data_IF_926570725014
#
_entry.id   IF_926570725014
#
_cell.length_a   1.000
_cell.length_b   1.000
_cell.length_c   1.000
_cell.angle_alpha   90.00
_cell.angle_beta   90.00
_cell.angle_gamma   90.00
#
_symmetry.space_group_name_H-M   'P 1'
#
loop_
_entity.id
_entity.type
_entity.pdbx_description
1 polymer ?
#
# COMPACT_ATOMS: atom_id res chain seq x y z
N UNK A 1 -16.27 -4.25 -17.99
CA UNK A 1 -16.52 -3.96 -16.64
C UNK A 1 -15.20 -4.48 -15.79
N UNK A 2 -14.99 -3.44 -15.33
CA UNK A 2 -13.35 -3.57 -14.33
C UNK A 2 -13.93 -4.10 -13.50
N UNK A 3 -13.49 -5.74 -13.33
CA UNK A 3 -13.72 -5.86 -11.51
C UNK A 3 -12.85 -5.04 -10.78
N UNK A 4 -13.28 -4.53 -9.31
CA UNK A 4 -12.01 -4.15 -8.41
C UNK A 4 -11.02 -5.41 -8.25
N UNK A 5 -9.75 -5.09 -9.04
CA UNK A 5 -8.77 -6.11 -8.72
C UNK A 5 -8.47 -6.69 -7.35
N UNK A 6 -8.84 -5.66 -6.43
CA UNK A 6 -8.51 -5.77 -4.93
C UNK A 6 -9.35 -5.86 -3.97
N UNK A 7 -9.47 -7.04 -3.32
CA UNK A 7 -10.64 -6.68 -2.30
C UNK A 7 -10.69 -5.21 -1.18
N UNK A 8 -11.50 -4.67 -0.51
CA UNK A 8 -11.70 -3.49 0.08
C UNK A 8 -10.61 -4.23 1.16
N UNK A 9 -9.48 -2.62 1.66
CA UNK A 9 -8.81 -3.13 2.61
C UNK A 9 -9.24 -3.57 4.02
N UNK A 10 -10.55 -3.40 4.01
CA UNK A 10 -11.55 -4.31 5.48
C UNK A 10 -11.21 -5.62 5.51
N UNK A 11 -11.45 -6.10 4.21
CA UNK A 11 -11.23 -7.44 4.67
C UNK A 11 -10.15 -7.78 3.29
N UNK A 12 -9.26 -7.19 3.81
CA UNK A 12 -7.43 -7.26 3.47
C UNK A 12 -7.48 -8.53 4.78
N UNK A 13 -7.24 -9.83 4.64
CA UNK A 13 -6.62 -10.87 5.68
C UNK A 13 -5.23 -10.86 5.54
N UNK A 14 -4.32 -9.93 4.57
CA UNK A 14 -2.72 -10.30 4.35
C UNK A 14 -2.53 -9.14 5.12
N UNK A 15 -1.25 -9.27 5.71
CA UNK A 15 -0.61 -8.05 6.74
C UNK A 15 0.08 -7.21 6.01
N UNK A 16 0.50 -7.76 4.68
CA UNK A 16 1.43 -7.30 3.87
C UNK A 16 0.70 -7.28 2.32
N UNK A 17 0.19 -6.12 1.39
CA UNK A 17 0.32 -5.94 0.55
C UNK A 17 1.56 -5.85 -0.71
N UNK A 18 0.93 -5.85 -1.81
CA UNK A 18 1.95 -5.45 -2.92
C UNK A 18 1.81 -3.99 -3.13
N UNK A 19 3.07 -3.19 -4.35
CA UNK A 19 2.85 -1.87 -4.52
C UNK A 19 1.37 -1.54 -5.27
N UNK A 20 0.91 -2.44 -5.61
CA UNK A 20 -0.52 -2.53 -6.69
C UNK A 20 -1.66 -2.27 -6.04
N UNK A 21 -1.87 -2.56 -4.77
CA UNK A 21 -3.17 -3.01 -3.98
C UNK A 21 -2.87 -2.01 -3.84
N UNK A 22 -1.76 -1.41 -2.39
CA UNK A 22 -1.46 -0.59 -1.75
C UNK A 22 -1.79 1.21 -2.63
N UNK A 23 -1.30 0.97 -3.71
CA UNK A 23 -2.00 1.77 -4.61
C UNK A 23 -3.07 1.99 -4.58
N UNK A 24 -4.14 1.27 -5.37
CA UNK A 24 -5.41 1.04 -5.71
C UNK A 24 -6.29 1.71 -3.81
N UNK A 25 -6.07 1.35 -3.26
CA UNK A 25 -6.12 1.72 -1.89
C UNK A 25 -5.83 3.67 -1.68
N UNK A 26 -4.67 3.20 -1.65
CA UNK A 26 -4.54 5.19 -1.54
C UNK A 26 -4.66 5.85 -2.43
N UNK A 27 -5.89 6.04 -3.45
CA UNK A 27 -6.57 6.25 -5.01
C UNK A 27 -4.65 6.71 -5.68
N UNK A 28 -3.69 6.19 -5.47
CA UNK A 28 -2.57 6.75 -6.10
C UNK A 28 -2.11 5.76 -7.45
N UNK A 29 -0.99 6.28 -8.10
CA UNK A 29 -0.25 5.46 -8.64
C UNK A 29 0.46 4.61 -8.51
N UNK A 30 0.83 3.57 -8.98
CA UNK A 30 2.53 2.43 -8.21
C UNK A 30 3.67 3.23 -8.16
N UNK A 31 3.74 3.96 -9.02
CA UNK A 31 4.93 4.57 -9.01
C UNK A 31 4.79 5.51 -7.95
N UNK A 32 4.24 5.96 -7.45
CA UNK A 32 4.82 7.07 -6.91
C UNK A 32 4.89 6.56 -5.03
N UNK A 33 3.64 5.71 -4.88
CA UNK A 33 4.60 4.36 -4.06
C UNK A 33 5.99 3.84 -3.58
N UNK A 34 6.51 3.47 -5.40
CA UNK A 34 7.87 3.10 -5.73
C UNK A 34 8.92 4.21 -5.20
N UNK A 35 8.19 5.92 -5.87
CA UNK A 35 9.40 6.85 -5.22
C UNK A 35 9.26 7.30 -3.88
N UNK A 36 7.70 6.71 -2.79
CA UNK A 36 8.11 6.64 -1.49
C UNK A 36 8.96 5.71 -0.94
N UNK A 37 8.96 4.35 -1.46
CA UNK A 37 10.15 3.60 -0.83
C UNK A 37 11.51 4.03 -1.50
N UNK A 38 11.82 4.41 -2.60
CA UNK A 38 13.37 4.86 -3.20
C UNK A 38 13.67 5.95 -2.02
N UNK A 39 12.63 7.00 -1.79
CA UNK A 39 13.16 8.20 -1.13
C UNK A 39 13.08 8.20 0.16
N UNK A 40 12.46 7.05 0.76
CA UNK A 40 12.08 7.04 2.28
C UNK A 40 11.48 8.52 2.81
N UNK A 41 10.56 9.14 2.06
CA UNK A 41 9.88 10.12 2.52
C UNK A 41 8.87 10.03 1.93
N UNK A 42 7.64 8.49 2.63
CA UNK A 42 6.50 8.72 2.13
C UNK A 42 6.13 8.39 3.18
N UNK A 43 4.81 8.93 3.92
CA UNK A 43 3.42 8.85 4.99
C UNK A 43 3.83 7.09 5.23
N UNK A 44 4.11 6.01 4.65
CA UNK A 44 4.20 4.76 4.98
C UNK A 44 5.73 4.20 4.15
N UNK A 45 6.15 3.01 5.01
CA UNK A 45 7.54 2.77 4.59
C UNK A 45 7.20 1.22 4.76
N UNK A 46 7.71 0.85 2.62
CA UNK A 46 7.58 -0.89 2.60
C UNK A 46 8.53 -1.68 3.37
N UNK A 47 8.15 -2.85 4.00
CA UNK A 47 9.29 -3.69 4.24
C UNK A 47 10.08 -4.58 3.21
N UNK A 48 11.01 -4.76 3.00
CA UNK A 48 11.87 -5.34 2.21
C UNK A 48 11.88 -7.30 2.33
N UNK A 49 11.14 -7.65 1.44
CA UNK A 49 10.67 -9.15 1.96
C UNK A 49 11.32 -9.95 0.33
N UNK A 50 12.60 -10.74 0.88
CA UNK A 50 12.98 -11.44 -0.65
C UNK A 50 13.28 -10.05 -2.09
N UNK A 51 14.14 -9.15 -1.67
CA UNK A 51 13.62 -8.15 -2.97
C UNK A 51 12.60 -7.03 -3.45
N UNK A 52 11.15 -8.03 -2.30
CA UNK A 52 9.65 -7.18 -2.72
C UNK A 52 9.48 -6.35 -2.10
N UNK A 53 8.84 -5.25 -2.30
CA UNK A 53 8.17 -4.11 -1.78
C UNK A 53 6.78 -4.68 -1.09
N UNK A 54 6.93 -4.51 0.65
CA UNK A 54 5.79 -5.20 0.98
C UNK A 54 5.06 -4.13 1.94
N UNK A 55 3.53 -3.88 1.39
CA UNK A 55 3.11 -2.37 2.04
C UNK A 55 1.95 -3.21 3.33
N UNK A 56 2.72 -2.47 4.37
CA UNK A 56 1.26 -3.23 5.86
C UNK A 56 0.15 -2.37 5.49
N UNK A 57 -0.88 -3.59 5.57
CA UNK A 57 -1.95 -3.32 5.75
C UNK A 57 -2.62 -1.97 6.88
N UNK A 58 -2.03 -2.62 8.15
CA UNK A 58 -1.98 -1.56 9.41
C UNK A 58 -2.08 -0.20 9.10
N UNK A 59 -0.76 0.24 8.34
CA UNK A 59 -0.30 1.01 8.15
C UNK A 59 -1.26 1.98 6.90
N UNK A 60 -1.52 1.58 5.83
CA UNK A 60 -2.19 1.83 4.97
C UNK A 60 -3.90 2.10 5.57
N UNK A 61 -4.78 1.58 6.64
CA UNK A 61 -5.51 1.57 7.10
C UNK A 61 -5.48 3.09 7.97
N UNK A 62 -4.60 3.22 8.62
CA UNK A 62 -3.71 4.41 9.65
C UNK A 62 -4.20 5.67 9.13
N UNK A 63 -3.28 5.48 7.45
CA UNK A 63 -3.56 6.82 6.33
C UNK A 63 -4.74 7.09 6.33
N UNK A 64 -5.58 6.35 5.70
CA UNK A 64 -6.93 6.34 5.32
C UNK A 64 -7.80 6.92 6.36
N UNK A 65 -7.46 6.79 7.50
CA UNK A 65 -8.07 7.25 8.94
C UNK A 65 -8.01 8.67 9.46
N UNK A 66 -6.50 9.26 8.74
CA UNK A 66 -6.62 10.61 9.18
C UNK A 66 -5.13 11.17 9.31
N UNK A 67 -4.22 9.79 9.21
CA UNK A 67 -2.67 10.04 9.31
C UNK A 67 -2.24 10.80 10.85
N UNK A 68 -2.48 10.36 11.78
CA UNK A 68 -2.12 10.54 13.47
C UNK A 68 -0.91 12.01 13.12
#
# INVERSE_FOLDING_TARGET
MYLPAYPPIDQETRSHVETACAAFHLLRKPQTLRAYACLENGPIRPLRINGRLAWAVSDIKRLLNGGQ
#
